data_IF_761406107217
#
_entry.id   IF_761406107217
#
_cell.length_a   1.000
_cell.length_b   1.000
_cell.length_c   1.000
_cell.angle_alpha   90.00
_cell.angle_beta   90.00
_cell.angle_gamma   90.00
#
_symmetry.space_group_name_H-M   'P 1'
#
loop_
_entity.id
_entity.type
_entity.pdbx_description
1 polymer ?
#
# COMPACT_ATOMS: atom_id res chain seq x y z
N UNK A 1 9.59 -5.47 -17.44
CA UNK A 1 9.89 -4.15 -16.95
C UNK A 1 9.74 -2.95 -16.03
N UNK A 2 11.38 -2.60 -15.21
CA UNK A 2 10.97 -1.32 -14.12
C UNK A 2 10.11 -0.28 -14.61
N UNK A 3 9.20 0.02 -13.37
CA UNK A 3 8.41 1.28 -13.85
C UNK A 3 9.82 2.53 -13.68
N UNK A 4 9.01 3.82 -14.68
CA UNK A 4 10.12 4.75 -14.81
C UNK A 4 10.38 5.80 -13.77
N UNK A 5 9.99 5.19 -12.42
CA UNK A 5 9.75 6.34 -11.11
C UNK A 5 10.44 5.22 -10.22
N UNK A 6 11.03 4.12 -10.36
CA UNK A 6 11.51 3.26 -9.57
C UNK A 6 13.05 3.96 -8.85
N UNK A 7 13.74 4.43 -9.84
CA UNK A 7 15.01 4.89 -9.52
C UNK A 7 14.78 6.45 -9.00
N UNK A 8 13.20 7.09 -8.73
CA UNK A 8 13.56 8.63 -8.28
C UNK A 8 12.77 8.22 -7.27
N UNK A 9 12.21 6.72 -6.26
CA UNK A 9 11.39 6.69 -5.57
C UNK A 9 12.28 7.23 -4.77
N UNK A 10 12.10 8.49 -3.74
CA UNK A 10 11.80 9.10 -2.38
C UNK A 10 11.52 8.32 -1.48
N UNK A 11 12.08 7.13 -0.42
CA UNK A 11 11.94 6.39 0.67
C UNK A 11 11.63 7.73 1.81
N UNK A 12 10.61 8.18 2.75
CA UNK A 12 10.94 9.36 3.43
C UNK A 12 11.37 8.35 5.07
N UNK A 13 12.61 8.49 5.35
CA UNK A 13 13.25 7.90 6.60
C UNK A 13 11.92 8.55 8.00
N UNK A 14 10.57 7.40 7.79
CA UNK A 14 9.59 7.84 9.03
C UNK A 14 9.67 6.44 9.88
N UNK A 15 10.99 6.26 10.54
CA UNK A 15 11.33 5.07 11.42
C UNK A 15 10.23 3.98 11.17
N UNK A 16 9.12 3.99 10.29
CA UNK A 16 8.13 2.69 10.39
C UNK A 16 8.32 1.63 9.67
N UNK A 17 8.69 1.13 10.61
CA UNK A 17 8.88 -1.10 10.62
C UNK A 17 7.94 -1.68 10.51
N UNK A 18 7.87 -1.92 9.11
CA UNK A 18 6.33 -3.00 8.71
C UNK A 18 6.89 -4.19 9.43
N UNK A 19 5.88 -5.08 10.41
CA UNK A 19 5.97 -6.52 10.97
C UNK A 19 6.15 -7.42 9.69
N UNK A 20 6.42 -8.38 9.58
CA UNK A 20 6.17 -9.62 8.77
C UNK A 20 4.69 -9.99 8.69
N UNK A 21 3.98 -9.78 9.40
CA UNK A 21 2.51 -10.13 9.57
C UNK A 21 1.46 -9.58 10.16
N UNK A 22 0.31 -10.10 10.30
CA UNK A 22 -0.34 -8.95 11.29
C UNK A 22 -1.09 -7.71 10.38
N UNK A 23 -0.94 -7.15 8.78
CA UNK A 23 -1.07 -5.95 8.38
C UNK A 23 -2.56 -5.40 8.49
N UNK A 24 -2.81 -4.18 8.93
CA UNK A 24 -4.45 -4.04 8.86
C UNK A 24 -3.95 -2.76 7.91
N UNK A 25 -4.91 -2.00 7.24
CA UNK A 25 -5.04 -1.00 6.70
C UNK A 25 -5.52 -0.03 8.29
N UNK A 26 -4.78 1.46 7.92
CA UNK A 26 -4.80 2.25 8.86
C UNK A 26 -5.91 2.93 9.05
N UNK A 27 -7.00 3.03 7.94
CA UNK A 27 -8.48 4.00 7.97
C UNK A 27 -9.49 2.74 8.21
N UNK A 28 -9.21 1.55 8.29
CA UNK A 28 -10.55 0.12 8.59
C UNK A 28 -9.97 -1.07 8.75
N UNK A 29 -10.35 -1.52 9.70
CA UNK A 29 -10.39 -3.10 9.80
C UNK A 29 -9.92 -4.16 8.55
N UNK A 30 -9.83 -3.47 7.37
CA UNK A 30 -9.62 -4.46 6.84
C UNK A 30 -8.10 -5.20 6.55
N UNK A 31 -8.24 -6.48 6.83
CA UNK A 31 -6.80 -7.31 6.62
C UNK A 31 -6.39 -8.17 5.43
N UNK A 32 -7.06 -7.81 4.45
CA UNK A 32 -7.55 -8.12 2.95
C UNK A 32 -7.44 -7.13 2.04
N UNK A 33 -6.28 -7.34 0.86
CA UNK A 33 -6.43 -6.61 -0.29
C UNK A 33 -5.51 -5.13 0.10
N UNK A 34 -4.45 -5.03 0.60
CA UNK A 34 -3.38 -3.91 1.52
C UNK A 34 -2.48 -3.95 0.71
N UNK A 35 -2.20 -2.54 0.30
CA UNK A 35 -1.53 -2.03 -0.22
C UNK A 35 -0.38 -0.75 0.65
N UNK A 36 0.94 -1.45 0.27
CA UNK A 36 2.00 -0.96 1.29
C UNK A 36 2.51 0.83 0.27
N UNK A 37 2.37 1.45 0.90
CA UNK A 37 3.33 2.92 0.10
C UNK A 37 4.08 3.19 0.42
N UNK A 38 5.41 2.50 -0.42
CA UNK A 38 7.06 2.75 -0.66
C UNK A 38 7.25 3.99 0.11
N UNK A 39 6.75 4.81 -0.22
CA UNK A 39 7.39 6.78 0.15
C UNK A 39 7.06 6.94 1.59
N UNK A 40 6.04 6.48 2.30
CA UNK A 40 5.88 6.86 3.89
C UNK A 40 5.63 5.53 4.52
N UNK A 41 5.64 4.72 3.76
CA UNK A 41 5.47 2.60 5.03
C UNK A 41 3.79 3.19 5.12
N UNK A 42 2.96 3.61 4.69
CA UNK A 42 1.24 3.49 4.91
C UNK A 42 0.73 2.33 4.36
N UNK A 43 0.15 1.60 5.15
CA UNK A 43 -0.44 0.40 4.59
C UNK A 43 -2.24 0.47 4.56
N UNK A 44 -2.71 0.81 3.17
CA UNK A 44 -3.96 1.25 2.66
C UNK A 44 -4.79 -0.38 2.28
N UNK A 45 -6.05 -0.15 2.23
CA UNK A 45 -7.34 -1.03 1.74
C UNK A 45 -7.13 -0.76 0.36
N UNK A 46 -7.05 -1.40 -0.85
CA UNK A 46 -7.11 -1.28 -2.10
C UNK A 46 -8.43 -0.68 -2.40
N UNK A 47 -8.72 -0.74 -3.32
CA UNK A 47 -10.33 -0.13 -4.00
C UNK A 47 -11.33 -1.20 -4.28
N UNK A 48 -12.69 -0.42 -4.23
CA UNK A 48 -14.09 -1.40 -3.93
C UNK A 48 -14.02 -2.25 -5.06
N UNK A 49 -14.40 -3.13 -4.57
CA UNK A 49 -15.25 -3.82 -5.96
C UNK A 49 -16.33 -3.62 -6.36
N UNK A 50 -17.00 -3.91 -7.31
CA UNK A 50 -18.46 -3.59 -7.42
C UNK A 50 -19.55 -4.84 -6.70
N UNK A 51 -19.21 -5.74 -7.03
CA UNK A 51 -19.73 -6.85 -5.99
C UNK A 51 -20.05 -6.64 -4.40
N UNK A 52 -19.43 -5.53 -3.85
CA UNK A 52 -19.39 -4.95 -2.72
C UNK A 52 -18.43 -5.40 -1.75
N UNK A 53 -17.45 -6.32 -2.15
CA UNK A 53 -16.46 -7.40 -1.64
C UNK A 53 -15.12 -6.36 -2.19
N UNK A 54 -13.89 -6.41 -1.49
CA UNK A 54 -12.65 -5.65 -1.74
C UNK A 54 -12.28 -4.65 -0.18
N UNK A 55 -11.66 -3.28 -0.95
CA UNK A 55 -11.03 -2.32 0.10
C UNK A 55 -12.12 -1.30 -0.27
N UNK A 56 -11.79 -0.05 0.58
CA UNK A 56 -12.34 1.43 0.44
C UNK A 56 -11.62 2.11 -0.18
N UNK A 57 -11.33 1.59 -1.03
CA UNK A 57 -10.23 3.12 -1.86
C UNK A 57 -9.26 4.12 -1.17
N UNK A 58 -9.11 3.58 -0.04
CA UNK A 58 -8.03 3.99 0.49
C UNK A 58 -6.62 4.61 0.21
N UNK A 59 -5.88 3.54 -0.14
CA UNK A 59 -5.08 3.52 -1.51
C UNK A 59 -4.49 4.47 -2.23
N UNK A 60 -5.70 4.99 -2.78
CA UNK A 60 -5.94 5.75 -4.02
C UNK A 60 -6.43 7.17 -2.98
N UNK A 61 -7.53 7.14 -2.48
CA UNK A 61 -7.71 8.59 -1.87
C UNK A 61 -6.40 9.20 -1.40
N UNK A 62 -5.48 8.17 -0.72
CA UNK A 62 -3.82 8.43 -0.19
C UNK A 62 -3.11 8.97 -0.68
N UNK A 63 -3.34 8.21 -2.01
CA UNK A 63 -2.31 8.88 -3.32
C UNK A 63 -2.93 9.87 -4.04
N UNK A 64 -4.01 10.23 -4.34
CA UNK A 64 -4.15 11.79 -4.35
C UNK A 64 -4.05 12.53 -3.77
N UNK A 65 -3.99 12.71 -2.42
CA UNK A 65 -3.58 13.43 -0.81
C UNK A 65 -2.50 13.90 -1.27
N UNK A 66 -1.48 13.03 -1.38
CA UNK A 66 -0.20 12.84 -1.02
C UNK A 66 0.59 13.28 -2.12
N UNK A 67 -0.24 13.61 -3.48
CA UNK A 67 -0.03 13.99 -4.75
C UNK A 67 1.90 13.36 -5.62
N UNK A 68 2.07 12.41 -4.93
CA UNK A 68 3.58 11.70 -5.22
C UNK A 68 3.18 10.69 -6.05
N UNK A 69 4.28 10.52 -6.98
CA UNK A 69 4.38 9.18 -7.85
C UNK A 69 4.65 7.89 -6.58
N UNK A 70 4.16 7.82 -5.55
CA UNK A 70 4.21 7.02 -4.71
C UNK A 70 3.71 5.70 -5.38
N UNK A 71 4.77 4.51 -5.46
CA UNK A 71 4.70 2.57 -5.73
C UNK A 71 3.82 2.66 -4.88
N UNK A 72 2.69 2.31 -4.70
CA UNK A 72 2.08 1.10 -4.11
C UNK A 72 2.54 -0.49 -4.59
N UNK A 73 3.04 -1.18 -3.48
CA UNK A 73 2.93 -2.17 -3.82
C UNK A 73 1.91 -3.13 -3.29
N UNK A 74 0.80 -3.92 -4.20
CA UNK A 74 0.01 -4.69 -3.39
C UNK A 74 0.51 -5.73 -2.52
N UNK A 75 0.06 -5.59 -1.24
CA UNK A 75 0.28 -6.45 -0.32
C UNK A 75 -0.47 -7.64 -0.62
N UNK A 76 -0.34 -8.35 -1.56
CA UNK A 76 -0.96 -9.81 -1.42
C UNK A 76 -0.03 -10.34 -0.32
N UNK A 77 -0.69 -11.49 0.10
CA UNK A 77 -0.21 -12.43 1.57
C UNK A 77 0.80 -13.23 1.10
N UNK A 78 1.71 -13.06 0.02
CA UNK A 78 3.14 -14.07 -0.30
C UNK A 78 4.26 -13.04 -0.20
N UNK A 79 4.75 -12.87 1.06
CA UNK A 79 6.22 -13.23 0.84
C UNK A 79 6.30 -14.35 1.35
N UNK A 80 6.15 -15.15 0.87
CA UNK A 80 6.41 -16.84 1.03
C UNK A 80 8.17 -16.62 0.41
N UNK A 81 9.12 -16.87 0.83
CA UNK A 81 10.44 -16.82 0.57
C UNK A 81 10.20 -18.13 -0.37
N UNK A 82 10.70 -17.88 -1.89
CA UNK A 82 11.03 -18.65 -2.88
C UNK A 82 11.31 -18.33 -4.21
#
# INVERSE_FOLDING_TARGET
MVSKHAETLVQLDNGKKIPPSGWKCEKCDLTNNLWLNLTDGSILCGRKFFDGSGGNDHAVEQFKVTGKPAYNFRISKRLTSQ
#
